data_IF_130732376694
#
_entry.id   IF_130732376694
#
_cell.length_a   1.000
_cell.length_b   1.000
_cell.length_c   1.000
_cell.angle_alpha   90.00
_cell.angle_beta   90.00
_cell.angle_gamma   90.00
#
_symmetry.space_group_name_H-M   'P 1'
#
loop_
_entity.id
_entity.type
_entity.pdbx_description
1 polymer ?
#
# COMPACT_ATOMS: atom_id res chain seq x y z
N UNK A 1 28.62 -61.93 53.46
CA UNK A 1 28.74 -60.54 52.68
C UNK A 1 27.34 -60.22 53.08
N UNK A 2 27.03 -58.69 52.80
CA UNK A 2 25.92 -57.79 52.91
C UNK A 2 24.97 -57.50 54.30
N UNK A 3 25.73 -56.50 54.95
CA UNK A 3 24.85 -54.91 54.63
C UNK A 3 23.54 -54.93 54.61
N UNK A 4 22.91 -53.95 54.95
CA UNK A 4 23.62 -53.15 56.05
C UNK A 4 21.61 -52.48 56.93
N UNK A 5 21.71 -51.68 58.12
CA UNK A 5 20.53 -51.45 58.76
C UNK A 5 20.24 -50.42 58.70
N UNK A 6 18.76 -50.14 58.66
CA UNK A 6 18.57 -49.05 58.30
C UNK A 6 18.71 -47.67 59.45
N UNK A 7 18.24 -46.45 59.06
CA UNK A 7 18.08 -45.30 59.87
C UNK A 7 19.11 -44.13 59.83
N UNK A 8 19.11 -43.10 59.31
CA UNK A 8 18.74 -41.60 60.03
C UNK A 8 18.05 -40.85 59.51
N UNK A 9 16.95 -39.84 59.96
CA UNK A 9 16.21 -39.04 60.12
C UNK A 9 16.92 -37.79 59.64
N UNK A 10 16.61 -36.52 58.89
CA UNK A 10 16.65 -35.09 59.32
C UNK A 10 15.91 -34.16 58.07
N UNK A 11 14.49 -34.08 58.39
CA UNK A 11 14.20 -32.39 58.42
C UNK A 11 14.48 -31.84 57.09
N UNK A 12 13.48 -31.03 56.49
CA UNK A 12 13.20 -29.25 56.17
C UNK A 12 12.36 -29.06 55.33
N UNK A 13 11.41 -28.55 55.77
CA UNK A 13 10.00 -27.12 55.39
C UNK A 13 9.26 -27.39 54.10
N UNK A 14 8.21 -27.62 54.90
CA UNK A 14 7.24 -27.18 53.88
C UNK A 14 7.33 -25.83 53.16
N UNK A 15 7.16 -25.65 51.79
CA UNK A 15 6.92 -24.09 51.34
C UNK A 15 6.00 -24.47 50.17
N UNK A 16 4.83 -23.65 49.97
CA UNK A 16 3.65 -23.38 49.74
C UNK A 16 3.49 -23.19 47.76
N UNK A 17 3.34 -23.77 47.07
CA UNK A 17 3.15 -23.46 45.77
C UNK A 17 1.58 -23.13 45.75
N UNK A 18 1.32 -21.81 45.15
CA UNK A 18 0.15 -21.37 45.01
C UNK A 18 -0.31 -21.64 43.99
N UNK A 19 -1.97 -22.14 43.46
CA UNK A 19 -1.93 -21.91 42.16
C UNK A 19 -1.68 -21.21 41.21
N UNK A 20 -0.89 -21.20 40.16
CA UNK A 20 -0.73 -19.74 39.14
C UNK A 20 -1.98 -20.47 38.23
N UNK A 21 -3.10 -19.44 37.92
CA UNK A 21 -4.26 -19.46 37.10
C UNK A 21 -3.31 -18.95 35.84
N UNK A 22 -3.13 -20.04 34.84
CA UNK A 22 -2.96 -20.17 33.27
C UNK A 22 -3.49 -19.09 32.72
N UNK A 23 -3.53 -17.51 32.69
CA UNK A 23 -4.16 -16.43 31.77
C UNK A 23 -3.25 -16.94 30.82
N UNK A 24 -4.13 -16.83 29.74
CA UNK A 24 -4.34 -17.61 28.56
C UNK A 24 -4.09 -16.06 27.55
N UNK A 25 -2.69 -15.92 27.61
CA UNK A 25 -2.68 -14.80 26.53
C UNK A 25 -3.18 -15.35 25.27
N UNK A 26 -4.31 -14.87 24.26
CA UNK A 26 -5.07 -14.94 23.65
C UNK A 26 -3.68 -14.61 22.67
N UNK A 27 -2.90 -15.49 21.52
CA UNK A 27 -2.17 -15.05 20.74
C UNK A 27 -2.92 -14.01 19.71
N UNK A 28 -2.72 -12.80 19.69
CA UNK A 28 -2.71 -11.79 18.66
C UNK A 28 -2.74 -12.75 17.71
N UNK A 29 -3.10 -13.09 16.50
CA UNK A 29 -3.05 -13.85 15.54
C UNK A 29 -2.33 -12.40 14.55
N UNK A 30 -1.03 -12.46 14.29
CA UNK A 30 -0.17 -11.29 13.60
C UNK A 30 -0.39 -11.96 11.94
N UNK A 31 -1.24 -10.56 12.02
CA UNK A 31 -1.62 -10.26 10.37
C UNK A 31 -0.69 -11.22 9.77
N UNK A 32 -1.20 -12.66 8.77
CA UNK A 32 -0.25 -12.97 7.73
C UNK A 32 -0.48 -12.75 6.89
N UNK A 33 -0.47 -11.30 5.97
CA UNK A 33 -0.58 -10.85 4.91
C UNK A 33 0.43 -10.61 4.17
N UNK A 34 0.35 -10.65 2.94
CA UNK A 34 1.45 -9.75 1.88
C UNK A 34 1.72 -8.84 2.57
N UNK A 35 3.21 -8.67 2.99
CA UNK A 35 3.73 -7.21 3.63
C UNK A 35 4.33 -6.65 2.87
N UNK A 36 3.46 -5.39 2.86
CA UNK A 36 3.86 -3.95 1.65
C UNK A 36 4.44 -3.02 2.67
N UNK A 37 5.94 -2.60 2.42
CA UNK A 37 6.66 -1.91 3.63
C UNK A 37 8.14 -1.63 3.63
N UNK A 38 9.04 -2.84 2.69
CA UNK A 38 10.08 -3.11 1.97
C UNK A 38 10.51 -2.24 0.50
N UNK A 39 11.70 -2.43 0.10
CA UNK A 39 11.67 -1.79 -1.35
C UNK A 39 10.74 -2.09 -2.32
N UNK A 40 10.29 -3.68 -2.69
CA UNK A 40 9.68 -3.56 -3.82
C UNK A 40 8.15 -3.32 -3.75
N UNK A 41 7.43 -2.56 -4.82
CA UNK A 41 6.25 -2.53 -5.03
C UNK A 41 5.65 -3.33 -5.65
N UNK A 42 5.97 -4.74 -5.91
CA UNK A 42 5.33 -5.60 -6.66
C UNK A 42 4.89 -7.07 -5.51
N UNK A 43 4.39 -7.85 -6.22
CA UNK A 43 4.11 -9.31 -5.97
C UNK A 43 3.68 -10.07 -7.29
N UNK A 44 3.61 -11.25 -7.08
CA UNK A 44 3.37 -12.12 -8.35
C UNK A 44 3.68 -13.14 -7.33
N UNK A 45 2.67 -14.31 -8.04
CA UNK A 45 2.25 -15.44 -7.61
C UNK A 45 1.89 -16.67 -9.05
N UNK A 46 2.47 -17.64 -9.30
CA UNK A 46 2.54 -18.68 -10.51
C UNK A 46 1.90 -19.54 -10.01
N UNK A 47 1.51 -20.00 -8.19
CA UNK A 47 0.77 -21.19 -8.16
C UNK A 47 1.25 -22.28 -8.42
N UNK A 48 2.25 -22.58 -8.85
CA UNK A 48 3.48 -23.92 -9.55
C UNK A 48 3.98 -24.64 -8.67
N UNK A 49 3.88 -23.97 -7.42
CA UNK A 49 4.17 -24.40 -5.59
C UNK A 49 3.10 -25.74 -5.22
N UNK A 50 1.74 -25.37 -5.81
CA UNK A 50 0.91 -25.92 -5.64
C UNK A 50 0.93 -27.65 -5.76
N UNK A 51 0.06 -28.89 -4.81
CA UNK A 51 0.37 -30.10 -5.49
C UNK A 51 -0.31 -30.27 -6.53
N UNK A 52 0.23 -31.16 -7.35
CA UNK A 52 0.12 -31.63 -8.75
C UNK A 52 -0.58 -32.99 -8.64
N UNK A 53 -1.00 -33.80 -7.62
CA UNK A 53 -1.83 -35.07 -7.36
C UNK A 53 -2.07 -34.97 -6.34
N UNK A 54 -3.50 -35.75 -6.17
CA UNK A 54 -4.04 -36.53 -4.99
C UNK A 54 -5.27 -36.18 -4.63
N UNK A 55 -6.07 -36.33 -3.77
CA UNK A 55 -7.01 -35.63 -3.21
C UNK A 55 -7.08 -35.48 -1.36
N UNK A 56 -8.11 -34.46 -0.91
CA UNK A 56 -7.65 -34.13 -0.03
C UNK A 56 -6.45 -33.88 0.81
N UNK A 57 -6.02 -32.96 -0.31
CA UNK A 57 -4.66 -32.23 0.37
C UNK A 57 -4.55 -31.07 1.41
N UNK A 58 -3.64 -31.16 2.32
CA UNK A 58 -3.63 -30.19 3.44
C UNK A 58 -3.69 -28.89 3.02
N UNK A 59 -4.28 -27.83 3.41
CA UNK A 59 -4.49 -26.50 3.04
C UNK A 59 -4.25 -25.70 4.09
N UNK A 60 -3.74 -24.82 4.74
CA UNK A 60 -3.12 -24.07 5.65
C UNK A 60 -3.51 -22.76 5.16
N UNK A 61 -4.19 -21.73 5.69
CA UNK A 61 -4.43 -20.42 5.07
C UNK A 61 -3.07 -19.49 5.20
N UNK A 62 -2.57 -18.86 4.34
CA UNK A 62 -1.29 -17.66 4.39
C UNK A 62 0.11 -19.05 4.84
N UNK A 63 -0.35 -20.30 4.82
CA UNK A 63 1.12 -21.35 4.85
C UNK A 63 1.24 -22.35 3.60
N UNK A 64 0.10 -22.53 3.14
CA UNK A 64 0.36 -23.13 1.63
C UNK A 64 0.46 -22.24 0.72
N UNK A 65 0.26 -21.05 0.45
CA UNK A 65 0.88 -20.41 -0.20
C UNK A 65 0.53 -19.00 0.62
N UNK A 66 1.60 -17.97 1.13
CA UNK A 66 2.01 -17.05 1.42
C UNK A 66 0.84 -15.97 1.04
N UNK A 67 0.28 -15.32 2.49
CA UNK A 67 -1.12 -14.21 1.53
C UNK A 67 -2.31 -14.71 1.28
N UNK A 68 -2.52 -16.01 0.51
CA UNK A 68 -3.84 -16.87 0.33
C UNK A 68 -4.31 -17.13 1.35
N UNK A 69 -5.68 -17.44 1.23
CA UNK A 69 -6.70 -18.26 1.65
C UNK A 69 -7.86 -18.86 1.08
N UNK A 70 -8.54 -20.06 1.51
CA UNK A 70 -9.81 -20.38 1.08
C UNK A 70 -10.66 -20.57 2.34
N UNK A 71 -12.25 -19.76 1.71
CA UNK A 71 -12.94 -20.07 2.75
C UNK A 71 -13.98 -20.51 1.67
N UNK A 72 -15.24 -21.17 2.58
CA UNK A 72 -16.19 -21.01 2.15
C UNK A 72 -17.90 -21.11 2.50
N UNK A 73 -18.77 -20.61 1.62
CA UNK A 73 -20.33 -20.58 2.26
C UNK A 73 -21.41 -21.44 1.31
N UNK A 74 -22.40 -21.43 1.93
CA UNK A 74 -23.22 -20.55 2.97
C UNK A 74 -22.89 -20.79 4.39
N UNK A 75 -22.81 -19.78 5.09
CA UNK A 75 -22.14 -20.06 6.47
C UNK A 75 -22.17 -18.33 7.34
N UNK A 76 -22.84 -18.07 8.24
CA UNK A 76 -23.17 -16.86 9.13
C UNK A 76 -21.61 -15.92 9.12
N UNK A 77 -20.48 -16.76 8.81
CA UNK A 77 -19.32 -16.18 8.73
C UNK A 77 -18.53 -16.99 8.38
N UNK A 78 -17.62 -16.74 7.22
CA UNK A 78 -16.66 -17.35 6.41
C UNK A 78 -15.99 -18.32 6.61
N UNK A 79 -16.19 -19.66 6.77
CA UNK A 79 -15.14 -20.76 7.04
C UNK A 79 -14.40 -20.59 6.41
N UNK A 80 -13.09 -21.02 7.15
CA UNK A 80 -11.79 -21.55 6.45
C UNK A 80 -11.92 -23.18 5.93
N UNK A 81 -11.37 -23.17 4.70
CA UNK A 81 -11.20 -24.46 4.72
C UNK A 81 -10.03 -24.74 4.74
N UNK A 82 -9.94 -26.34 4.96
CA UNK A 82 -8.51 -27.12 5.48
C UNK A 82 -7.88 -27.99 3.96
N UNK A 83 -8.32 -28.11 3.10
CA UNK A 83 -8.18 -29.14 2.26
C UNK A 83 -8.64 -28.25 1.01
N UNK A 84 -7.80 -29.01 -0.34
CA UNK A 84 -8.11 -29.20 -1.85
C UNK A 84 -7.83 -30.01 -2.38
N UNK A 85 -7.88 -30.15 -3.74
CA UNK A 85 -7.23 -31.11 -4.64
C UNK A 85 -6.50 -30.87 -5.91
N UNK A 86 -5.76 -31.64 -6.25
CA UNK A 86 -5.19 -31.46 -7.74
C UNK A 86 -6.38 -31.75 -8.60
N UNK A 87 -6.32 -31.21 -9.89
CA UNK A 87 -7.49 -31.51 -10.60
C UNK A 87 -6.53 -31.18 -12.14
N UNK A 88 -7.37 -32.32 -13.07
CA UNK A 88 -7.27 -31.79 -14.32
C UNK A 88 -8.28 -30.96 -15.26
N UNK A 89 -9.60 -30.97 -14.49
CA UNK A 89 -10.76 -30.57 -15.11
C UNK A 89 -11.77 -32.17 -14.92
N UNK A 90 -11.17 -32.99 -14.99
CA UNK A 90 -12.00 -34.24 -15.03
C UNK A 90 -13.33 -34.32 -14.45
N UNK A 91 -12.74 -34.48 -12.90
CA UNK A 91 -13.83 -33.89 -11.87
C UNK A 91 -14.51 -33.47 -12.13
N UNK A 92 -15.96 -33.41 -11.04
CA UNK A 92 -17.26 -32.22 -11.21
C UNK A 92 -17.32 -32.41 -9.44
N UNK A 93 -16.50 -32.51 -8.96
CA UNK A 93 -16.91 -32.57 -7.37
C UNK A 93 -16.55 -30.81 -6.85
N UNK A 94 -17.52 -30.35 -6.05
CA UNK A 94 -17.33 -29.42 -5.57
C UNK A 94 -16.23 -29.13 -4.90
N UNK A 95 -15.50 -28.44 -5.35
CA UNK A 95 -13.91 -28.23 -4.31
C UNK A 95 -13.33 -26.91 -4.86
N UNK A 96 -12.46 -26.41 -3.98
CA UNK A 96 -10.98 -25.86 -4.75
C UNK A 96 -10.02 -26.97 -5.23
N UNK A 97 -9.42 -26.25 -6.34
CA UNK A 97 -8.46 -27.38 -6.85
C UNK A 97 -7.21 -26.69 -7.38
N UNK A 98 -6.17 -27.27 -7.19
CA UNK A 98 -4.69 -26.87 -7.83
C UNK A 98 -5.08 -27.74 -9.48
N UNK A 99 -5.47 -26.93 -10.26
CA UNK A 99 -5.92 -27.16 -11.86
C UNK A 99 -4.30 -27.54 -12.50
N UNK A 100 -4.19 -28.23 -13.77
CA UNK A 100 -3.14 -28.41 -14.18
C UNK A 100 -3.28 -29.37 -14.71
N UNK A 101 -2.24 -29.53 -16.15
CA UNK A 101 -2.09 -31.10 -17.06
C UNK A 101 -1.77 -32.32 -16.18
N UNK A 102 -2.14 -33.01 -16.89
CA UNK A 102 -2.08 -34.52 -15.64
C UNK A 102 0.11 -34.46 -15.75
N UNK A 103 0.57 -35.00 -15.07
CA UNK A 103 2.12 -34.49 -14.32
C UNK A 103 2.90 -33.22 -14.95
N UNK A 104 2.31 -32.62 -15.27
CA UNK A 104 2.69 -30.98 -15.38
C UNK A 104 3.58 -30.27 -14.84
N UNK A 105 3.73 -30.00 -13.51
CA UNK A 105 4.36 -29.20 -12.21
C UNK A 105 2.95 -27.72 -12.49
N UNK A 106 3.36 -27.42 -13.66
CA UNK A 106 2.37 -25.77 -13.57
C UNK A 106 1.41 -26.07 -13.13
N UNK A 107 0.77 -25.07 -12.65
CA UNK A 107 -0.40 -25.10 -11.29
C UNK A 107 -1.10 -24.04 -11.97
N UNK A 108 -2.68 -23.47 -11.93
CA UNK A 108 -3.54 -22.69 -11.92
C UNK A 108 -4.40 -22.85 -10.37
N UNK A 109 -4.97 -21.44 -9.79
CA UNK A 109 -5.27 -22.01 -8.95
C UNK A 109 -7.09 -21.84 -9.18
N UNK A 110 -7.91 -22.35 -8.72
CA UNK A 110 -9.38 -22.42 -8.94
C UNK A 110 -10.30 -23.66 -8.58
N UNK A 111 -11.51 -23.65 -8.90
CA UNK A 111 -12.50 -24.26 -8.39
C UNK A 111 -13.77 -24.69 -9.02
N UNK A 112 -14.71 -25.68 -8.70
CA UNK A 112 -15.71 -25.64 -9.11
C UNK A 112 -16.86 -25.63 -8.07
N UNK A 113 -17.59 -24.83 -8.49
CA UNK A 113 -18.38 -24.07 -7.21
C UNK A 113 -20.14 -25.15 -7.28
N UNK A 114 -19.77 -26.51 -7.02
CA UNK A 114 -20.92 -27.66 -7.32
C UNK A 114 -21.14 -27.70 -5.80
N UNK A 115 -23.12 -27.95 -5.85
CA UNK A 115 -23.21 -28.25 -4.10
C UNK A 115 -22.84 -29.51 -3.74
N UNK A 116 -21.95 -29.29 -3.09
CA UNK A 116 -21.07 -30.72 -2.38
C UNK A 116 -20.40 -30.42 -0.82
N UNK A 117 -20.96 -31.06 0.19
CA UNK A 117 -20.73 -31.00 1.32
C UNK A 117 -19.18 -30.67 1.64
N UNK A 118 -18.70 -29.74 0.93
CA UNK A 118 -16.94 -29.46 1.03
C UNK A 118 -17.33 -27.81 1.23
N UNK A 119 -18.33 -26.88 0.27
CA UNK A 119 -19.02 -25.77 0.52
C UNK A 119 -19.77 -26.13 1.22
N UNK A 120 -20.25 -26.86 1.79
CA UNK A 120 -21.53 -26.90 3.04
C UNK A 120 -22.90 -26.81 2.24
N UNK A 121 -22.93 -27.69 0.69
CA UNK A 121 -24.32 -27.50 -0.25
C UNK A 121 -25.10 -26.12 -0.58
N UNK A 122 -24.43 -25.37 -0.81
CA UNK A 122 -24.56 -23.95 -1.53
C UNK A 122 -25.80 -24.01 -2.41
N UNK A 123 -27.02 -23.36 -2.22
CA UNK A 123 -28.24 -23.03 -3.24
C UNK A 123 -27.89 -23.26 -4.72
N UNK A 124 -28.55 -23.18 -5.68
CA UNK A 124 -28.10 -22.85 -6.89
C UNK A 124 -28.10 -21.13 -7.16
N UNK A 125 -26.90 -20.67 -7.64
CA UNK A 125 -27.11 -18.84 -7.24
C UNK A 125 -26.24 -18.73 -6.43
N UNK A 126 -25.96 -19.03 -5.76
CA UNK A 126 -25.13 -19.31 -4.48
C UNK A 126 -23.48 -19.05 -4.49
N UNK A 127 -23.13 -18.27 -3.90
CA UNK A 127 -21.64 -18.36 -3.70
C UNK A 127 -21.27 -19.76 -2.48
N UNK A 128 -20.29 -20.75 -2.95
CA UNK A 128 -19.67 -21.53 -2.75
C UNK A 128 -18.80 -21.83 -2.00
N UNK A 129 -17.54 -20.08 -2.11
CA UNK A 129 -16.35 -19.91 -1.47
C UNK A 129 -16.03 -18.88 -1.92
N UNK A 130 -14.54 -18.67 -1.48
CA UNK A 130 -13.98 -17.58 -2.31
C UNK A 130 -12.33 -18.27 -1.98
N UNK A 131 -11.23 -17.65 -3.38
CA UNK A 131 -10.31 -17.34 -3.25
C UNK A 131 -9.77 -16.14 -2.80
N UNK A 132 -8.48 -15.97 -1.55
CA UNK A 132 -8.54 -14.51 -1.54
C UNK A 132 -7.24 -13.92 -1.22
N UNK A 133 -6.61 -13.09 -1.45
CA UNK A 133 -5.16 -12.68 -0.87
C UNK A 133 -5.15 -11.26 0.19
N UNK A 134 -4.65 -11.59 1.21
CA UNK A 134 -4.47 -9.95 1.79
C UNK A 134 -3.10 -9.79 1.26
N UNK A 135 -3.00 -8.26 1.74
CA UNK A 135 -1.91 -7.26 1.36
C UNK A 135 -1.86 -6.25 2.51
N UNK A 136 -0.76 -6.56 3.53
CA UNK A 136 -1.08 -5.70 4.42
C UNK A 136 -0.14 -4.38 4.54
N UNK A 137 -0.58 -2.78 4.43
CA UNK A 137 0.68 -2.22 4.18
C UNK A 137 1.24 -1.60 5.39
N UNK A 138 2.80 -2.48 5.67
CA UNK A 138 2.97 -2.24 6.94
C UNK A 138 4.51 -1.54 7.14
N UNK A 139 4.56 -0.58 5.89
CA UNK A 139 5.20 0.43 5.67
C UNK A 139 4.63 2.02 6.38
N UNK A 140 5.19 3.28 6.06
CA UNK A 140 5.02 4.61 6.77
C UNK A 140 4.09 5.14 5.53
N UNK A 141 4.09 5.03 4.48
CA UNK A 141 3.32 5.92 3.33
C UNK A 141 1.81 5.27 2.92
N UNK A 142 1.29 5.73 2.51
CA UNK A 142 -0.01 5.46 2.20
C UNK A 142 0.17 5.40 0.96
N UNK A 143 -1.19 3.91 0.53
CA UNK A 143 -0.45 3.93 -1.10
C UNK A 143 -2.37 4.56 -1.57
N UNK A 144 -1.74 4.89 -3.07
CA UNK A 144 -2.96 5.50 -3.60
C UNK A 144 -3.94 4.43 -4.54
N UNK A 145 -2.90 3.79 -5.18
CA UNK A 145 -3.02 2.94 -6.24
C UNK A 145 -2.29 1.82 -6.25
N UNK A 146 -3.31 0.42 -6.36
CA UNK A 146 -2.86 -0.98 -6.44
C UNK A 146 -3.49 -1.30 -7.62
N UNK A 147 -2.56 -2.00 -8.41
CA UNK A 147 -2.78 -2.67 -9.83
C UNK A 147 -2.61 -4.07 -9.53
N UNK A 148 -3.82 -4.90 -9.97
CA UNK A 148 -3.84 -6.60 -9.88
C UNK A 148 -4.05 -6.81 -11.43
N UNK A 149 -3.45 -8.01 -11.66
CA UNK A 149 -3.57 -8.63 -13.11
C UNK A 149 -3.48 -9.87 -12.70
N UNK A 150 -3.93 -10.94 -14.03
CA UNK A 150 -3.75 -12.51 -13.42
C UNK A 150 -4.44 -12.97 -15.11
N UNK A 151 -4.17 -14.43 -15.66
CA UNK A 151 -5.07 -14.80 -16.00
C UNK A 151 -6.03 -15.86 -16.08
N UNK A 152 -7.46 -15.57 -16.67
CA UNK A 152 -8.38 -16.65 -16.64
C UNK A 152 -8.41 -17.94 -17.12
N UNK A 153 -8.56 -18.77 -16.48
CA UNK A 153 -8.16 -20.42 -17.20
C UNK A 153 -9.62 -21.30 -16.96
N UNK A 154 -10.36 -21.77 -18.34
CA UNK A 154 -11.22 -22.61 -17.35
C UNK A 154 -10.66 -24.30 -18.10
N UNK A 155 -10.82 -25.14 -16.64
CA UNK A 155 -10.12 -26.29 -16.66
C UNK A 155 -11.52 -27.71 -16.79
N UNK A 156 -12.76 -26.80 -16.53
CA UNK A 156 -14.10 -27.80 -17.36
C UNK A 156 -14.75 -27.14 -17.57
N UNK A 157 -15.29 -27.84 -19.04
CA UNK A 157 -16.76 -27.46 -19.03
C UNK A 157 -17.93 -28.79 -18.71
N UNK A 158 -18.54 -27.63 -17.75
CA UNK A 158 -19.80 -28.31 -16.95
C UNK A 158 -20.90 -28.98 -17.96
N UNK A 159 -21.19 -29.28 -19.17
CA UNK A 159 -22.13 -29.77 -19.90
C UNK A 159 -23.05 -28.65 -19.45
N UNK A 160 -22.60 -27.16 -19.74
CA UNK A 160 -23.67 -25.88 -19.34
C UNK A 160 -23.71 -25.24 -20.59
N UNK A 161 -24.37 -24.43 -21.05
CA UNK A 161 -24.67 -23.83 -22.27
C UNK A 161 -24.65 -22.80 -22.21
N UNK A 162 -24.59 -21.97 -20.78
CA UNK A 162 -24.39 -20.85 -20.08
C UNK A 162 -23.43 -21.06 -19.79
N UNK A 163 -22.39 -19.59 -19.94
CA UNK A 163 -20.63 -19.10 -19.72
C UNK A 163 -21.34 -18.83 -18.25
N UNK A 164 -20.05 -19.09 -17.00
CA UNK A 164 -20.13 -18.57 -15.96
C UNK A 164 -18.79 -17.77 -15.58
N UNK A 165 -18.90 -16.68 -15.12
CA UNK A 165 -18.19 -15.59 -14.22
C UNK A 165 -17.70 -15.58 -13.25
N UNK A 166 -16.11 -16.01 -13.13
CA UNK A 166 -14.89 -15.43 -11.90
C UNK A 166 -15.28 -14.04 -11.61
N UNK A 167 -16.05 -13.40 -10.28
CA UNK A 167 -15.87 -12.28 -10.11
C UNK A 167 -14.99 -11.70 -8.79
N UNK A 168 -14.06 -10.54 -9.36
CA UNK A 168 -13.64 -10.36 -8.14
C UNK A 168 -14.10 -8.99 -7.46
N UNK A 169 -13.73 -9.19 -6.22
CA UNK A 169 -14.05 -8.14 -4.84
C UNK A 169 -12.72 -7.49 -4.29
N UNK A 170 -12.70 -6.40 -3.73
CA UNK A 170 -11.94 -5.84 -2.63
C UNK A 170 -12.61 -5.53 -1.47
N UNK A 171 -11.93 -5.24 -0.54
CA UNK A 171 -12.18 -4.59 0.79
C UNK A 171 -11.12 -4.48 1.78
N UNK A 172 -11.59 -4.00 2.76
CA UNK A 172 -10.42 -3.09 4.25
C UNK A 172 -10.51 -4.03 5.38
N UNK A 173 -9.76 -4.88 6.22
CA UNK A 173 -9.89 -5.50 7.40
C UNK A 173 -9.28 -5.75 7.75
N UNK A 174 -8.83 -5.80 8.80
CA UNK A 174 -7.29 -6.25 9.43
C UNK A 174 -7.64 -8.05 9.50
N UNK A 175 -9.00 -8.39 9.45
CA UNK A 175 -8.80 -9.96 8.96
C UNK A 175 -9.44 -10.10 7.97
N UNK A 176 -9.74 -10.85 7.06
CA UNK A 176 -10.83 -11.65 5.98
C UNK A 176 -12.36 -11.26 6.62
N UNK A 177 -12.62 -11.75 7.94
CA UNK A 177 -13.65 -11.75 8.09
C UNK A 177 -14.06 -10.55 8.92
N UNK A 178 -13.49 -9.52 9.11
CA UNK A 178 -13.64 -8.13 9.62
C UNK A 178 -13.71 -7.14 8.29
N UNK A 179 -13.33 -7.74 7.21
CA UNK A 179 -13.71 -7.01 6.01
C UNK A 179 -15.93 -6.43 5.76
N UNK A 180 -15.96 -5.08 6.25
CA UNK A 180 -16.96 -4.55 6.59
C UNK A 180 -17.75 -4.76 5.12
N UNK A 181 -16.81 -4.25 3.99
CA UNK A 181 -18.15 -3.86 3.05
C UNK A 181 -16.89 -4.33 1.88
N UNK A 182 -17.50 -5.07 0.88
CA UNK A 182 -16.70 -5.68 -0.75
C UNK A 182 -17.32 -4.66 -1.65
N UNK A 183 -16.04 -4.74 -2.57
CA UNK A 183 -16.50 -3.65 -3.51
C UNK A 183 -16.04 -4.52 -5.06
N UNK A 184 -16.93 -4.50 -5.96
CA UNK A 184 -16.87 -4.77 -7.03
C UNK A 184 -16.18 -3.87 -8.00
N UNK A 185 -14.89 -3.94 -8.30
CA UNK A 185 -14.41 -3.14 -9.46
C UNK A 185 -14.84 -3.16 -10.91
N UNK A 186 -15.20 -4.10 -11.07
CA UNK A 186 -16.12 -4.43 -12.72
C UNK A 186 -15.23 -4.53 -13.30
N UNK A 187 -16.17 -4.92 -14.82
CA UNK A 187 -15.73 -4.33 -16.09
C UNK A 187 -14.32 -5.69 -16.03
N UNK A 188 -12.84 -5.35 -16.61
CA UNK A 188 -11.80 -5.70 -16.73
C UNK A 188 -11.24 -6.47 -15.39
N UNK A 189 -11.38 -6.88 -14.06
CA UNK A 189 -11.26 -7.75 -13.04
C UNK A 189 -12.09 -8.53 -13.39
N UNK A 190 -13.41 -8.87 -14.10
CA UNK A 190 -13.98 -9.87 -14.23
C UNK A 190 -13.51 -10.78 -15.47
N UNK A 191 -14.00 -11.94 -15.46
CA UNK A 191 -14.04 -13.37 -16.79
C UNK A 191 -14.50 -14.16 -17.05
N UNK A 192 -15.14 -14.20 -17.76
CA UNK A 192 -16.45 -14.79 -18.43
C UNK A 192 -14.84 -16.23 -19.03
N UNK A 193 -16.25 -17.95 -18.83
CA UNK A 193 -15.63 -19.09 -19.32
C UNK A 193 -15.86 -19.35 -20.63
N UNK A 194 -14.73 -19.08 -21.35
CA UNK A 194 -14.67 -19.21 -22.96
C UNK A 194 -15.73 -20.35 -23.32
N UNK A 195 -15.79 -21.94 -22.94
CA UNK A 195 -16.52 -22.70 -23.39
C UNK A 195 -17.38 -23.23 -22.19
N UNK A 196 -18.71 -22.90 -22.81
CA UNK A 196 -19.79 -23.65 -22.35
C UNK A 196 -20.45 -24.54 -23.32
N UNK A 197 -20.79 -25.30 -23.26
CA UNK A 197 -21.81 -26.36 -24.38
C UNK A 197 -22.18 -27.56 -23.32
N UNK A 198 -23.16 -28.19 -24.37
CA UNK A 198 -23.77 -29.40 -23.59
C UNK A 198 -23.14 -30.73 -23.06
N UNK A 199 -22.14 -30.90 -23.60
CA UNK A 199 -21.01 -32.34 -23.09
C UNK A 199 -19.75 -31.61 -22.23
N UNK A 200 -19.93 -32.45 -20.81
CA UNK A 200 -19.22 -32.51 -20.44
C UNK A 200 -17.47 -33.14 -20.08
N UNK A 201 -16.61 -31.99 -20.29
CA UNK A 201 -15.64 -32.09 -20.41
C UNK A 201 -14.23 -31.80 -20.11
N UNK A 202 -13.10 -32.48 -19.71
CA UNK A 202 -12.33 -31.84 -19.38
C UNK A 202 -11.57 -30.84 -20.01
N UNK A 203 -10.82 -29.68 -20.18
CA UNK A 203 -10.42 -29.01 -20.74
C UNK A 203 -8.99 -28.11 -20.26
N UNK A 204 -7.73 -28.48 -20.97
CA UNK A 204 -6.72 -27.65 -21.10
C UNK A 204 -6.74 -26.18 -20.45
N UNK A 205 -6.60 -25.73 -19.98
CA UNK A 205 -6.35 -24.07 -19.16
C UNK A 205 -5.41 -23.38 -19.41
N UNK A 206 -4.16 -24.03 -20.39
CA UNK A 206 -3.16 -23.32 -20.81
C UNK A 206 -3.11 -23.13 -22.55
N UNK A 207 -4.45 -23.57 -22.87
CA UNK A 207 -4.60 -23.31 -24.38
C UNK A 207 -5.51 -22.12 -24.65
N UNK A 208 -5.03 -20.97 -25.64
CA UNK A 208 -5.73 -20.22 -25.64
C UNK A 208 -7.04 -19.83 -26.14
N UNK A 209 -7.69 -21.41 -26.56
CA UNK A 209 -9.26 -21.34 -26.59
C UNK A 209 -10.00 -21.03 -25.41
N UNK A 210 -9.16 -21.20 -23.79
CA UNK A 210 -9.68 -22.07 -23.11
C UNK A 210 -8.95 -21.13 -21.66
N UNK A 211 -8.59 -20.01 -22.09
CA UNK A 211 -7.89 -18.52 -21.21
C UNK A 211 -8.36 -17.41 -21.52
N UNK A 212 -7.93 -16.20 -20.68
CA UNK A 212 -8.52 -15.24 -21.02
C UNK A 212 -7.05 -14.25 -20.11
N UNK A 213 -6.20 -13.66 -21.17
CA UNK A 213 -5.27 -13.21 -20.29
C UNK A 213 -5.07 -12.00 -20.48
N UNK A 214 -4.63 -11.23 -19.30
CA UNK A 214 -4.62 -9.89 -18.90
C UNK A 214 -6.01 -9.39 -18.11
N UNK A 215 -6.63 -10.13 -17.54
CA UNK A 215 -7.49 -9.68 -16.14
C UNK A 215 -7.24 -9.03 -15.73
N UNK A 216 -7.76 -8.00 -15.10
CA UNK A 216 -7.60 -6.80 -14.09
C UNK A 216 -7.35 -5.36 -14.50
N UNK A 217 -6.50 -4.70 -13.63
CA UNK A 217 -6.39 -3.44 -13.77
C UNK A 217 -5.75 -2.21 -12.60
N UNK A 218 -6.00 -0.98 -12.36
CA UNK A 218 -5.41 -0.22 -11.38
C UNK A 218 -6.71 0.43 -10.44
N UNK A 219 -6.75 -0.20 -9.69
CA UNK A 219 -7.45 0.21 -8.47
C UNK A 219 -7.08 1.77 -8.00
N UNK A 220 -7.80 3.27 -8.01
CA UNK A 220 -7.00 4.25 -8.05
C UNK A 220 -7.50 4.68 -7.04
N UNK A 221 -7.32 6.17 -6.51
CA UNK A 221 -7.70 7.00 -5.22
C UNK A 221 -8.32 5.99 -3.62
N UNK A 222 -7.17 5.40 -3.77
CA UNK A 222 -7.58 4.30 -2.64
C UNK A 222 -6.84 5.59 -1.34
N UNK A 223 -7.44 5.09 -0.25
CA UNK A 223 -6.39 5.75 1.22
C UNK A 223 -6.30 4.54 1.86
N UNK A 224 -5.17 4.01 1.21
CA UNK A 224 -4.61 2.19 2.39
C UNK A 224 -3.21 2.84 2.84
N UNK A 225 -3.64 3.37 4.41
CA UNK A 225 -3.22 3.76 4.86
C UNK A 225 -2.19 2.39 5.48
N UNK A 226 -1.00 3.23 7.04
CA UNK A 226 -0.10 2.19 7.21
C UNK A 226 -0.86 1.71 8.45
N UNK A 227 -0.75 0.05 8.61
CA UNK A 227 -1.43 -0.40 9.51
C UNK A 227 -2.71 -1.23 9.01
N UNK A 228 -3.89 -1.13 7.73
CA UNK A 228 -4.52 -1.52 7.24
C UNK A 228 -4.00 -2.80 6.11
N UNK A 229 -4.81 -3.34 5.86
CA UNK A 229 -5.08 -4.72 5.17
C UNK A 229 -5.79 -4.51 3.96
N UNK A 230 -5.57 -4.81 2.56
CA UNK A 230 -6.39 -4.90 1.86
C UNK A 230 -6.64 -6.30 1.21
N UNK A 231 -8.08 -6.57 0.96
CA UNK A 231 -7.62 -7.81 1.20
C UNK A 231 -8.73 -7.89 -0.43
N UNK A 232 -7.95 -9.01 -1.05
CA UNK A 232 -8.77 -9.10 -2.82
C UNK A 232 -9.34 -10.75 -3.20
N UNK A 233 -10.54 -10.61 -3.61
CA UNK A 233 -11.60 -12.28 -3.45
C UNK A 233 -11.86 -12.37 -4.99
N UNK A 234 -11.79 -13.77 -5.34
CA UNK A 234 -12.61 -13.98 -6.02
C UNK A 234 -13.64 -14.95 -5.84
N UNK A 235 -14.94 -14.78 -6.61
CA UNK A 235 -16.08 -15.58 -6.13
C UNK A 235 -16.30 -16.55 -6.71
N UNK A 236 -16.23 -17.57 -6.37
CA UNK A 236 -17.04 -19.24 -6.51
C UNK A 236 -18.33 -19.49 -6.20
N UNK A 237 -18.92 -19.55 -7.48
CA UNK A 237 -20.29 -19.57 -7.29
C UNK A 237 -21.21 -21.12 -7.25
N UNK A 238 -22.03 -21.62 -6.88
CA UNK A 238 -23.05 -22.45 -7.36
C UNK A 238 -23.72 -22.07 -8.59
N UNK A 239 -23.19 -22.49 -9.53
CA UNK A 239 -24.34 -21.51 -10.76
C UNK A 239 -25.39 -22.67 -11.39
N UNK A 240 -26.21 -21.92 -11.88
CA UNK A 240 -27.23 -22.34 -12.32
C UNK A 240 -27.17 -23.85 -13.53
N UNK A 241 -27.83 -24.94 -13.27
CA UNK A 241 -27.11 -26.36 -13.99
C UNK A 241 -25.74 -26.74 -13.61
N UNK A 242 -24.38 -27.18 -14.20
CA UNK A 242 -23.31 -27.41 -14.07
C UNK A 242 -22.59 -26.62 -13.80
N UNK A 243 -21.77 -26.85 -12.73
CA UNK A 243 -20.54 -25.96 -12.73
C UNK A 243 -19.35 -26.12 -13.81
N UNK A 244 -19.03 -25.48 -14.24
CA UNK A 244 -17.29 -25.46 -15.05
C UNK A 244 -16.51 -25.67 -14.02
N UNK A 245 -15.05 -25.79 -14.38
CA UNK A 245 -13.68 -25.45 -13.77
C UNK A 245 -13.02 -23.86 -13.64
N UNK A 246 -13.12 -23.05 -12.97
CA UNK A 246 -12.86 -21.90 -13.47
C UNK A 246 -11.45 -21.65 -12.49
N UNK A 247 -10.44 -20.77 -12.87
CA UNK A 247 -8.82 -20.81 -12.14
C UNK A 247 -8.65 -19.42 -12.52
N UNK A 248 -7.49 -18.98 -11.89
CA UNK A 248 -6.56 -17.89 -12.23
C UNK A 248 -4.84 -18.34 -11.90
N UNK A 249 -4.55 -18.16 -12.96
CA UNK A 249 -2.93 -17.85 -12.95
C UNK A 249 -2.17 -16.87 -13.12
N UNK A 250 -0.79 -16.74 -12.87
CA UNK A 250 0.11 -15.70 -13.47
C UNK A 250 -0.42 -14.52 -12.48
N UNK A 251 -0.76 -14.37 -11.14
CA UNK A 251 -1.25 -13.70 -10.91
C UNK A 251 -0.11 -12.23 -10.05
N UNK A 252 -0.49 -11.22 -10.79
CA UNK A 252 0.84 -10.43 -9.97
C UNK A 252 -0.37 -9.12 -9.44
N UNK A 253 0.41 -8.09 -8.22
CA UNK A 253 0.28 -7.25 -8.11
C UNK A 253 1.09 -5.97 -7.98
N UNK A 254 0.93 -4.85 -7.78
CA UNK A 254 1.90 -3.65 -7.96
C UNK A 254 0.98 -2.39 -7.22
N UNK A 255 2.07 -1.50 -6.13
CA UNK A 255 1.19 -0.32 -5.49
C UNK A 255 2.18 0.89 -6.19
N UNK A 256 1.46 1.96 -6.17
CA UNK A 256 2.14 2.99 -5.95
C UNK A 256 2.02 3.79 -4.53
N UNK A 257 2.75 4.14 -3.88
CA UNK A 257 2.61 5.57 -2.39
C UNK A 257 2.03 6.35 -2.96
N UNK A 258 1.23 7.20 -2.49
CA UNK A 258 0.54 8.37 -2.52
C UNK A 258 1.90 9.32 -1.85
N UNK A 259 1.60 10.38 -3.39
CA UNK A 259 3.28 11.40 -3.17
C UNK A 259 2.58 11.95 -1.72
N UNK A 260 4.09 12.11 -0.82
CA UNK A 260 3.99 12.58 0.15
C UNK A 260 3.61 13.44 0.26
N UNK A 261 2.82 14.45 0.63
CA UNK A 261 2.79 15.60 0.80
C UNK A 261 3.95 16.13 1.31
N UNK A 262 4.36 17.48 1.24
CA UNK A 262 6.09 18.23 1.61
C UNK A 262 6.11 18.17 2.69
N UNK A 263 7.33 17.44 2.94
CA UNK A 263 8.29 17.28 4.19
C UNK A 263 8.45 18.50 4.67
N UNK A 264 7.96 18.49 6.18
CA UNK A 264 8.71 19.50 6.90
C UNK A 264 10.67 19.19 7.30
N UNK A 265 11.09 19.63 6.66
CA UNK A 265 12.81 19.99 6.66
C UNK A 265 13.40 20.46 7.53
N UNK A 266 13.88 20.51 8.38
CA UNK A 266 15.25 21.11 9.04
C UNK A 266 16.29 21.50 8.53
N UNK A 267 16.85 22.40 8.27
CA UNK A 267 17.91 22.87 8.31
C UNK A 267 18.81 22.56 9.03
N UNK A 268 20.34 21.51 9.19
CA UNK A 268 21.03 21.12 9.74
C UNK A 268 22.63 22.07 9.73
N UNK A 269 22.80 22.61 8.41
CA UNK A 269 24.19 23.39 9.27
C UNK A 269 24.96 23.52 8.13
N UNK A 270 25.19 22.32 7.05
CA UNK A 270 25.94 21.98 6.45
C UNK A 270 26.36 23.15 5.47
N UNK A 271 25.98 24.34 5.21
CA UNK A 271 26.19 25.50 4.10
C UNK A 271 25.86 25.50 3.45
N UNK A 272 25.46 24.26 2.46
CA UNK A 272 24.90 24.01 0.91
C UNK A 272 23.87 23.22 0.74
N UNK A 273 22.57 24.35 0.34
CA UNK A 273 21.60 23.73 0.33
C UNK A 273 21.64 23.33 -1.19
N UNK A 274 22.21 21.53 -1.55
CA UNK A 274 22.17 20.87 -2.98
C UNK A 274 21.04 19.80 -2.94
N UNK A 275 20.88 18.93 -3.78
CA UNK A 275 19.85 17.75 -3.50
C UNK A 275 20.89 16.39 -3.15
N UNK A 276 21.37 16.84 -2.65
CA UNK A 276 22.22 15.81 -1.96
C UNK A 276 22.78 15.60 -0.49
N UNK A 277 22.61 17.35 0.32
CA UNK A 277 22.61 17.62 1.31
C UNK A 277 21.29 16.76 2.56
N UNK A 278 22.16 17.04 3.09
CA UNK A 278 21.32 16.19 4.19
C UNK A 278 20.12 17.22 5.36
N UNK A 279 18.81 17.05 5.22
CA UNK A 279 18.19 17.84 5.97
C UNK A 279 17.40 17.11 7.09
N UNK A 280 16.82 17.59 7.86
CA UNK A 280 16.55 16.81 9.07
C UNK A 280 14.97 16.57 8.95
N UNK A 281 14.60 15.55 8.25
CA UNK A 281 12.84 15.13 8.21
C UNK A 281 12.06 15.51 9.85
N UNK A 282 11.12 16.49 10.13
CA UNK A 282 10.44 16.80 11.42
C UNK A 282 9.37 15.31 11.69
N UNK A 283 9.17 14.91 10.56
CA UNK A 283 8.11 14.27 11.10
C UNK A 283 9.01 12.59 11.67
N UNK A 284 10.26 12.49 11.14
CA UNK A 284 10.61 10.76 11.94
C UNK A 284 12.13 11.30 12.25
N UNK A 285 12.08 12.40 12.61
CA UNK A 285 13.53 12.98 13.00
C UNK A 285 15.05 11.71 12.47
N UNK A 286 14.60 11.93 10.72
CA UNK A 286 15.50 10.90 10.03
C UNK A 286 16.56 11.76 9.31
N UNK A 287 17.74 11.90 8.76
CA UNK A 287 18.25 12.60 7.75
C UNK A 287 18.08 12.32 6.44
N UNK A 288 17.62 12.94 5.75
CA UNK A 288 16.76 12.94 4.52
C UNK A 288 17.54 13.69 3.02
N UNK A 289 17.50 13.43 2.03
CA UNK A 289 17.84 14.52 0.65
C UNK A 289 16.74 15.12 0.39
N UNK A 290 16.89 16.49 0.11
CA UNK A 290 15.73 17.00 -0.62
C UNK A 290 14.96 17.15 -1.68
N UNK A 291 13.70 16.68 -1.95
CA UNK A 291 12.85 16.58 -3.00
C UNK A 291 12.23 17.87 -4.01
N UNK A 292 12.61 17.81 -5.04
CA UNK A 292 11.93 18.90 -5.88
C UNK A 292 10.56 18.32 -6.66
N UNK A 293 10.44 17.09 -6.58
CA UNK A 293 9.53 16.49 -7.28
C UNK A 293 8.10 16.52 -6.48
N UNK A 294 8.07 16.27 -5.14
CA UNK A 294 7.37 16.09 -4.55
C UNK A 294 7.88 17.68 -3.47
N UNK A 295 7.70 19.05 -3.92
CA UNK A 295 8.52 20.70 -3.04
C UNK A 295 8.23 20.07 -1.80
N UNK A 296 9.29 20.30 -0.86
CA UNK A 296 9.26 20.20 0.69
C UNK A 296 9.49 21.31 0.67
N UNK A 297 9.17 21.26 2.46
CA UNK A 297 8.94 22.41 3.02
C UNK A 297 9.91 22.87 4.39
N UNK A 298 11.24 24.11 3.85
CA UNK A 298 12.32 23.90 4.49
C UNK A 298 12.07 24.72 5.55
N UNK A 299 12.55 24.45 7.11
CA UNK A 299 12.45 25.45 8.21
C UNK A 299 13.88 25.50 8.66
N UNK A 300 14.40 27.00 8.90
CA UNK A 300 15.32 27.49 9.61
C UNK A 300 14.98 27.45 10.84
N UNK A 301 15.81 26.88 11.74
CA UNK A 301 15.43 27.39 13.44
C UNK A 301 16.44 27.21 14.15
N UNK A 302 17.91 27.52 13.87
CA UNK A 302 19.09 27.13 14.38
C UNK A 302 19.40 28.38 15.14
N UNK A 303 20.23 28.43 15.98
CA UNK A 303 20.58 29.73 16.93
C UNK A 303 21.81 30.40 16.29
N UNK A 304 21.50 31.51 16.16
CA UNK A 304 22.58 32.12 15.40
C UNK A 304 22.50 33.12 13.69
N UNK A 305 23.76 33.83 13.06
CA UNK A 305 23.67 33.84 11.63
C UNK A 305 24.25 33.20 10.99
N UNK A 306 23.75 32.72 10.16
CA UNK A 306 23.68 31.45 8.78
C UNK A 306 23.86 31.99 7.44
N UNK A 307 24.71 31.17 6.35
CA UNK A 307 24.99 31.36 5.36
C UNK A 307 24.56 29.70 4.68
N UNK A 308 23.88 29.94 3.53
CA UNK A 308 23.50 28.95 3.00
C UNK A 308 23.50 29.20 1.01
N UNK A 309 24.30 28.58 1.09
CA UNK A 309 24.54 28.68 -0.53
C UNK A 309 23.27 27.32 -1.38
N UNK A 310 22.67 28.20 -2.23
CA UNK A 310 21.78 27.39 -3.19
C UNK A 310 22.09 26.99 -4.08
N UNK A 311 22.72 25.77 -4.27
CA UNK A 311 23.94 25.29 -4.96
C UNK A 311 23.09 25.25 -6.44
N UNK A 312 22.23 24.27 -6.18
CA UNK A 312 21.79 24.63 -7.77
C UNK A 312 19.84 25.19 -7.60
N UNK A 313 19.27 24.94 -8.77
CA UNK A 313 17.49 25.34 -8.80
C UNK A 313 17.01 24.23 -7.77
N UNK A 314 16.16 25.03 -6.86
CA UNK A 314 14.97 24.31 -5.67
C UNK A 314 14.04 24.64 -6.11
N UNK A 315 12.64 23.45 -5.73
CA UNK A 315 11.29 23.70 -6.25
C UNK A 315 11.07 23.94 -4.23
N UNK A 316 10.69 24.51 -4.05
CA UNK A 316 10.21 24.80 -2.55
C UNK A 316 8.43 24.58 -1.91
N UNK A 317 8.20 23.99 -1.61
CA UNK A 317 6.71 23.85 -0.82
C UNK A 317 6.79 24.83 -0.17
N UNK A 318 7.19 25.11 0.91
CA UNK A 318 7.24 26.41 1.86
C UNK A 318 8.56 27.03 2.71
N UNK A 319 9.03 27.93 2.77
CA UNK A 319 10.27 28.75 3.46
C UNK A 319 9.56 29.25 4.69
N UNK A 320 9.98 28.57 5.87
CA UNK A 320 9.81 28.97 7.62
C UNK A 320 11.62 29.47 8.13
N UNK A 321 11.46 30.59 7.91
CA UNK A 321 12.07 31.12 9.30
C UNK A 321 11.93 31.28 10.78
N UNK A 322 11.93 30.39 11.38
CA UNK A 322 11.64 30.24 12.94
C UNK A 322 11.95 30.81 13.89
N UNK A 323 13.82 30.79 13.62
CA UNK A 323 14.25 31.93 14.33
C UNK A 323 15.66 31.64 13.74
N UNK A 324 16.58 32.53 14.51
CA UNK A 324 18.07 32.85 13.92
C UNK A 324 18.08 33.48 12.62
N UNK A 325 18.94 34.11 12.05
CA UNK A 325 19.21 35.26 10.78
C UNK A 325 19.72 34.40 9.53
N UNK A 326 19.17 34.07 8.56
CA UNK A 326 19.95 33.41 7.27
C UNK A 326 19.90 34.14 6.46
N UNK A 327 21.50 34.11 5.57
CA UNK A 327 21.27 34.22 4.37
C UNK A 327 21.36 33.52 3.41
N UNK A 328 19.96 33.08 2.52
CA UNK A 328 19.86 32.30 1.32
C UNK A 328 20.89 32.57 0.00
N UNK A 329 21.74 32.49 -0.43
CA UNK A 329 22.78 32.88 -1.08
C UNK A 329 23.06 31.98 -2.47
N UNK A 330 24.05 32.08 -2.99
CA UNK A 330 24.28 30.82 -4.10
C UNK A 330 23.92 31.36 -5.42
N UNK A 331 24.91 30.34 -6.40
CA UNK A 331 24.31 30.42 -7.50
C UNK A 331 23.30 29.96 -8.24
N UNK A 332 21.93 29.32 -7.41
CA UNK A 332 21.28 28.87 -7.80
C UNK A 332 19.67 29.69 -7.74
N UNK A 333 18.48 28.84 -7.79
CA UNK A 333 17.52 30.13 -7.40
C UNK A 333 16.49 29.35 -6.86
N UNK A 334 15.22 29.76 -6.24
CA UNK A 334 13.97 29.23 -5.60
C UNK A 334 12.55 29.31 -6.19
N UNK A 335 11.91 28.17 -7.02
CA UNK A 335 11.01 28.25 -6.94
C UNK A 335 10.19 28.22 -6.06
N UNK A 336 9.26 29.48 -5.87
CA UNK A 336 8.64 29.03 -4.29
C UNK A 336 7.17 28.59 -4.62
N UNK A 337 6.23 27.42 -4.01
CA UNK A 337 4.66 27.44 -4.51
C UNK A 337 4.43 27.00 -3.28
N UNK A 338 4.58 27.36 -2.34
CA UNK A 338 3.63 27.58 -1.05
C UNK A 338 3.87 28.66 0.41
N UNK A 339 4.41 29.27 0.11
CA UNK A 339 5.07 31.00 0.46
C UNK A 339 5.92 30.72 1.53
N UNK A 340 6.39 31.99 1.82
CA UNK A 340 7.64 32.31 2.82
C UNK A 340 6.84 32.95 3.58
N UNK A 341 7.38 32.49 5.18
CA UNK A 341 7.08 33.11 6.64
C UNK A 341 8.66 33.07 7.38
N UNK A 342 8.42 34.26 7.74
CA UNK A 342 9.79 35.35 8.21
C UNK A 342 9.00 35.54 9.82
N UNK A 343 9.23 34.95 10.57
CA UNK A 343 9.55 35.12 12.25
C UNK A 343 10.29 36.23 12.29
N UNK A 344 11.68 36.03 12.08
CA UNK A 344 13.16 36.81 12.30
C UNK A 344 13.27 37.88 10.95
N UNK A 345 14.27 38.30 10.90
CA UNK A 345 15.07 38.85 10.14
C UNK A 345 16.03 38.34 9.11
N UNK A 346 15.28 38.00 8.22
CA UNK A 346 16.24 37.24 6.94
C UNK A 346 16.60 37.64 5.60
N UNK A 347 17.62 37.16 4.87
CA UNK A 347 17.70 37.47 3.57
C UNK A 347 17.70 36.32 2.47
N UNK A 348 17.33 36.44 1.16
CA UNK A 348 17.09 35.59 -0.09
C UNK A 348 17.95 36.47 -0.42
N UNK A 349 19.22 36.20 -1.07
CA UNK A 349 20.24 36.70 -1.99
C UNK A 349 20.07 35.78 -3.43
N UNK A 350 19.32 34.36 -3.45
CA UNK A 350 19.44 33.91 -4.52
C UNK A 350 18.38 34.34 -5.26
N UNK A 351 17.54 34.17 -7.03
CA UNK A 351 17.00 34.22 -7.86
C UNK A 351 15.76 33.74 -7.06
N UNK A 352 14.29 34.38 -6.78
CA UNK A 352 13.35 33.67 -6.54
C UNK A 352 12.05 34.06 -7.79
N UNK A 353 11.61 32.68 -7.89
CA UNK A 353 10.13 32.89 -8.87
C UNK A 353 9.32 32.52 -8.26
N UNK A 354 8.22 33.02 -8.59
CA UNK A 354 6.66 32.52 -8.12
C UNK A 354 5.57 32.31 -9.40
N UNK A 355 6.08 31.30 -9.95
CA UNK A 355 5.55 30.67 -11.25
C UNK A 355 4.06 29.99 -11.47
N UNK A 356 3.68 28.70 -10.28
CA UNK A 356 2.89 27.66 -10.03
C UNK A 356 1.42 27.93 -9.75
N UNK A 357 1.61 29.08 -8.50
CA UNK A 357 0.61 28.93 -7.49
C UNK A 357 0.59 30.70 -6.66
N UNK A 358 -0.51 31.50 -6.81
CA UNK A 358 -0.68 32.60 -5.88
C UNK A 358 -0.01 32.02 -4.88
N UNK A 359 0.82 33.31 -4.30
CA UNK A 359 2.04 33.11 -3.02
C UNK A 359 1.23 34.11 -1.85
N UNK A 360 1.44 33.47 -0.28
CA UNK A 360 1.36 34.39 0.52
C UNK A 360 2.69 34.43 1.56
N UNK A 361 3.05 35.61 1.59
CA UNK A 361 4.20 35.74 2.52
C UNK A 361 4.35 36.69 3.61
N UNK A 362 4.62 35.64 5.08
CA UNK A 362 4.45 36.31 5.99
C UNK A 362 5.74 37.19 6.38
N UNK A 363 5.39 38.36 7.43
CA UNK A 363 7.24 39.24 7.68
C UNK A 363 6.28 39.09 9.37
N UNK A 364 7.39 38.70 10.06
CA UNK A 364 6.33 38.81 11.88
C UNK A 364 6.77 40.41 12.03
N UNK A 365 5.84 40.68 13.03
CA UNK A 365 6.28 41.95 13.87
C UNK A 365 7.75 42.57 13.94
N UNK A 366 8.41 43.37 13.67
CA UNK A 366 9.68 44.02 13.81
C UNK A 366 10.60 42.99 12.98
N UNK A 367 10.51 42.32 11.99
CA UNK A 367 11.42 41.30 11.38
C UNK A 367 11.52 42.05 9.48
N UNK A 368 12.51 42.16 9.47
CA UNK A 368 12.64 42.11 7.55
C UNK A 368 12.92 41.16 6.89
N UNK A 369 11.98 40.35 6.16
CA UNK A 369 12.37 39.67 4.56
C UNK A 369 13.06 40.76 3.97
N UNK A 370 14.43 40.35 3.34
CA UNK A 370 15.04 40.79 2.52
C UNK A 370 15.18 39.64 0.83
N UNK A 371 14.25 40.06 0.13
CA UNK A 371 14.71 39.58 -1.06
C UNK A 371 15.52 40.23 -2.35
N UNK A 372 16.98 40.23 -1.70
CA UNK A 372 18.26 40.80 -2.73
C UNK A 372 18.29 40.24 -4.53
N UNK A 373 17.94 39.19 -3.96
CA UNK A 373 18.37 37.78 -5.66
C UNK A 373 17.09 39.10 -6.76
N UNK A 374 16.82 38.58 -7.86
CA UNK A 374 16.34 38.66 -8.68
C UNK A 374 14.91 38.26 -8.47
N UNK A 375 13.96 38.74 -8.79
CA UNK A 375 12.51 38.24 -8.66
C UNK A 375 11.64 38.11 -10.13
N UNK A 376 11.14 36.60 -10.11
CA UNK A 376 10.07 36.52 -11.75
C UNK A 376 9.11 36.15 -11.26
N UNK A 377 7.73 35.68 -11.87
CA UNK A 377 7.04 35.02 -12.01
C UNK A 377 5.79 35.64 -12.74
N UNK A 378 4.80 35.18 -12.76
CA UNK A 378 3.30 35.97 -13.11
C UNK A 378 2.19 35.64 -11.96
N UNK A 379 2.42 34.79 -11.11
CA UNK A 379 1.02 34.44 -10.18
C UNK A 379 1.32 36.17 -8.95
N UNK A 380 0.45 36.20 -8.50
CA UNK A 380 -0.15 37.38 -7.44
C UNK A 380 0.52 36.66 -5.98
N UNK A 381 1.26 37.79 -5.65
CA UNK A 381 2.08 37.90 -4.33
C UNK A 381 1.45 38.68 -2.90
N UNK A 382 0.47 38.10 -1.92
CA UNK A 382 -0.38 38.68 -0.99
C UNK A 382 1.51 39.00 0.06
N UNK A 383 1.11 40.06 0.32
CA UNK A 383 2.15 40.21 1.51
C UNK A 383 1.33 40.21 2.78
N UNK A 384 1.66 39.63 3.95
CA UNK A 384 0.85 39.48 5.44
C UNK A 384 2.25 39.71 6.14
N UNK A 385 1.30 39.87 7.74
CA UNK A 385 2.28 39.82 8.83
C UNK A 385 2.45 41.61 8.92
N UNK A 386 3.05 42.00 10.34
CA UNK A 386 3.10 43.42 10.36
C UNK A 386 4.31 43.97 9.95
N UNK A 387 5.46 43.33 9.86
CA UNK A 387 6.79 43.33 9.79
C UNK A 387 6.62 43.67 7.90
N UNK A 388 8.23 43.91 7.34
CA UNK A 388 8.49 44.37 6.50
C UNK A 388 9.18 43.35 5.18
N UNK A 389 8.39 43.32 3.83
CA UNK A 389 8.97 42.94 2.97
C UNK A 389 9.91 43.50 2.18
N UNK A 390 11.26 43.84 1.80
CA UNK A 390 12.32 44.31 1.17
C UNK A 390 12.30 44.06 0.09
N UNK A 391 12.07 44.34 -1.46
CA UNK A 391 12.24 43.64 -2.55
C UNK A 391 13.48 44.78 -3.36
N UNK A 392 14.73 44.46 -2.95
CA UNK A 392 15.85 45.24 -3.85
C UNK A 392 16.55 44.58 -4.73
N UNK A 393 16.30 43.51 -5.29
CA UNK A 393 17.06 42.68 -6.71
C UNK A 393 16.00 43.28 -7.91
N UNK A 394 16.66 43.11 -9.11
CA UNK A 394 16.02 43.52 -10.30
C UNK A 394 15.18 42.89 -10.50
N UNK A 395 14.24 43.58 -10.89
CA UNK A 395 12.94 42.60 -11.34
C UNK A 395 13.21 41.75 -12.66
N UNK A 396 13.25 40.39 -12.38
CA UNK A 396 13.88 39.75 -13.18
C UNK A 396 12.46 38.91 -14.61
N UNK A 397 11.48 39.79 -14.36
CA UNK A 397 10.42 39.43 -15.26
C UNK A 397 8.83 39.21 -14.40
N UNK A 398 9.36 39.38 -13.15
CA UNK A 398 7.97 39.56 -12.12
C UNK A 398 6.70 40.88 -12.67
N UNK A 399 5.87 39.56 -13.23
CA UNK A 399 4.91 40.62 -13.35
C UNK A 399 3.10 39.87 -12.81
N UNK A 400 3.64 39.66 -12.17
CA UNK A 400 2.47 39.06 -10.88
C UNK A 400 2.18 40.62 -9.94
N UNK A 401 0.70 40.50 -9.68
CA UNK A 401 0.49 41.70 -8.68
C UNK A 401 0.95 41.23 -6.91
N UNK A 402 1.20 42.44 -6.88
CA UNK A 402 1.69 42.85 -5.20
C UNK A 402 0.71 43.46 -4.61
N UNK A 403 -0.36 42.36 -3.45
CA UNK A 403 -1.06 43.10 -2.74
C UNK A 403 -0.89 42.87 -1.14
N UNK A 404 -0.79 44.03 -0.44
CA UNK A 404 -0.32 44.47 1.15
C UNK A 404 -1.42 44.70 1.91
N UNK A 405 -1.45 43.02 2.15
CA UNK A 405 -2.48 42.66 2.95
C UNK A 405 -2.46 43.19 4.50
N UNK A 406 -1.07 43.51 4.96
CA UNK A 406 -0.39 43.82 6.39
C UNK A 406 0.90 44.26 6.18
N UNK A 407 1.65 44.63 6.96
CA UNK A 407 2.86 45.71 7.26
C UNK A 407 3.25 46.48 6.21
N UNK A 408 4.68 46.15 5.59
CA UNK A 408 5.38 47.61 4.72
C UNK A 408 5.86 46.64 3.74
N UNK A 409 5.63 46.95 2.60
CA UNK A 409 6.63 46.58 1.54
C UNK A 409 7.60 47.46 1.15
N UNK A 410 8.93 47.39 0.50
CA UNK A 410 9.94 48.45 -0.18
C UNK A 410 10.49 47.69 -1.20
N UNK A 411 10.22 48.47 -2.16
CA UNK A 411 11.11 48.57 -3.15
C UNK A 411 12.17 49.45 -3.78
#
# INVERSE_FOLDING_TARGET
MSSRVISRRNRVLAAAIGGLGLIGLGAVEASAAVSIGGPSTSYSQDFDSLVNSGTNQPWANNSTLPGWYLYRQPAATPVALTLYDAGTGSSNAGKFYSFGAASVAERAFGGVGSSGSYFGSPASGAVAGWMAVGFANTGTATIDQFTVNFDGEQWRNGGNTSTQTMVLEYGFGTSFTSVASWTAPGGAFNWVSPVATGTAAALDGNDPANRVTGVGGTLTSLTFAPGQTLWVRWIELNDSGNDHGLAIDNFSASWVYAASGPRNLAWVGDNVWGSNNAWLNLGDSTLTTWDNTNPDNATFSGSGNATVDIAAAQTVGSVLFSSGNYNLGGAGSLEVTGGITANTSNTIAASVSVTTTDQTWTVGTGSTLNVTGSMSGTQALAKEGLGTLRIGGASGGFTGNLDINAGAVQV
#
